data_IF_475025220638
#
_entry.id   IF_475025220638
#
_cell.length_a   1.000
_cell.length_b   1.000
_cell.length_c   1.000
_cell.angle_alpha   90.00
_cell.angle_beta   90.00
_cell.angle_gamma   90.00
#
_symmetry.space_group_name_H-M   'P 1'
#
loop_
_entity.id
_entity.type
_entity.pdbx_description
1 polymer ?
#
# COMPACT_ATOMS: atom_id res chain seq x y z
N UNK A 1 4.17 -1.97 21.10
CA UNK A 1 3.62 -1.09 21.12
C UNK A 1 4.13 -0.75 22.80
N UNK A 2 3.86 -1.54 24.07
CA UNK A 2 4.32 -1.16 25.26
C UNK A 2 5.34 -0.79 25.61
N UNK A 3 6.21 -1.11 24.50
CA UNK A 3 7.81 -0.68 24.56
C UNK A 3 8.30 0.19 24.00
N UNK A 4 7.45 0.88 22.98
CA UNK A 4 8.19 1.83 22.58
C UNK A 4 7.52 3.00 23.21
N UNK A 5 6.03 2.98 23.66
CA UNK A 5 5.70 3.79 24.36
C UNK A 5 6.01 4.35 26.00
N UNK A 6 6.50 3.11 26.58
CA UNK A 6 8.09 3.42 27.72
C UNK A 6 9.08 3.85 27.19
N UNK A 7 9.65 3.38 25.85
CA UNK A 7 11.15 4.07 25.60
C UNK A 7 10.77 5.24 25.48
N UNK A 8 9.09 6.12 24.57
CA UNK A 8 9.53 7.15 24.67
C UNK A 8 9.50 8.24 26.05
N UNK A 9 8.63 7.98 26.75
CA UNK A 9 8.28 8.38 28.23
C UNK A 9 9.28 8.52 28.95
N UNK A 10 10.16 7.46 28.74
CA UNK A 10 11.66 7.52 29.84
C UNK A 10 12.89 8.49 28.98
N UNK A 11 12.51 8.44 27.19
CA UNK A 11 13.35 9.28 26.52
C UNK A 11 12.71 10.89 26.82
N UNK A 12 11.68 10.97 27.20
CA UNK A 12 10.55 12.35 27.38
C UNK A 12 11.75 12.93 28.94
N UNK A 13 11.53 11.68 29.34
CA UNK A 13 11.76 12.22 31.20
C UNK A 13 13.42 12.65 31.15
N UNK A 14 14.48 11.87 30.70
CA UNK A 14 15.67 11.63 30.58
C UNK A 14 16.21 13.36 29.76
N UNK A 15 15.62 13.50 28.89
CA UNK A 15 15.54 14.71 28.14
C UNK A 15 15.77 16.03 29.24
N UNK A 16 14.31 16.17 29.51
CA UNK A 16 13.97 17.08 30.52
C UNK A 16 14.86 17.00 31.96
N UNK A 17 15.43 15.91 32.50
CA UNK A 17 16.22 16.24 33.38
C UNK A 17 17.39 16.33 32.68
N UNK A 18 18.55 16.30 31.55
CA UNK A 18 19.24 16.65 31.09
C UNK A 18 19.22 18.27 30.51
N UNK A 19 17.71 18.30 29.99
CA UNK A 19 17.78 20.24 30.05
C UNK A 19 18.15 20.91 31.05
N UNK A 20 17.34 20.51 32.31
CA UNK A 20 17.82 21.06 33.31
C UNK A 20 19.07 21.53 33.95
N UNK A 21 19.52 20.12 33.87
CA UNK A 21 21.15 19.92 34.25
C UNK A 21 22.08 21.14 33.02
N UNK A 22 21.54 21.45 32.08
CA UNK A 22 22.46 21.81 30.81
C UNK A 22 22.13 23.30 31.21
N UNK A 23 21.10 23.57 31.86
CA UNK A 23 20.41 25.02 32.05
C UNK A 23 21.40 25.23 33.51
N UNK A 24 21.53 24.70 34.62
CA UNK A 24 21.85 24.96 35.47
C UNK A 24 23.72 24.98 35.22
N UNK A 25 24.04 23.98 34.48
CA UNK A 25 25.69 24.06 34.28
C UNK A 25 26.05 25.51 33.06
N UNK A 26 25.09 25.79 32.36
CA UNK A 26 25.30 26.94 31.36
C UNK A 26 25.10 28.21 31.69
N UNK A 27 24.49 28.66 33.10
CA UNK A 27 23.43 29.78 33.44
C UNK A 27 24.84 30.91 33.49
N UNK A 28 25.95 30.44 33.97
CA UNK A 28 26.54 31.73 34.12
C UNK A 28 27.41 31.67 33.25
N UNK A 29 28.09 30.93 32.45
CA UNK A 29 29.27 31.30 31.33
C UNK A 29 29.07 31.26 29.67
N UNK A 30 27.34 31.47 29.60
CA UNK A 30 27.29 31.03 28.17
C UNK A 30 25.49 32.13 27.67
N UNK A 31 25.52 32.40 26.46
CA UNK A 31 24.31 33.55 25.94
C UNK A 31 23.43 32.31 25.86
N UNK A 32 22.34 33.36 26.39
CA UNK A 32 20.84 33.03 26.74
C UNK A 32 20.76 32.38 25.46
N UNK A 33 20.34 32.19 24.31
CA UNK A 33 20.09 31.99 23.11
C UNK A 33 20.25 30.44 23.03
N UNK A 34 21.49 29.78 23.29
CA UNK A 34 21.87 28.65 23.54
C UNK A 34 20.90 27.90 24.00
N UNK A 35 20.77 28.07 25.44
CA UNK A 35 20.02 27.89 26.13
C UNK A 35 18.14 27.54 25.64
N UNK A 36 17.42 29.05 25.54
CA UNK A 36 16.40 28.95 24.51
C UNK A 36 16.16 27.85 23.59
N UNK A 37 17.64 28.06 22.38
CA UNK A 37 17.63 27.19 20.90
C UNK A 37 17.39 25.49 21.94
N UNK A 38 18.03 24.99 22.66
CA UNK A 38 17.80 24.12 23.37
C UNK A 38 16.05 23.50 24.01
N UNK A 39 15.44 24.51 24.56
CA UNK A 39 14.09 24.14 25.31
C UNK A 39 13.02 24.25 23.85
N UNK A 40 13.59 25.26 22.96
CA UNK A 40 12.69 24.74 21.69
C UNK A 40 12.81 23.82 20.91
N UNK A 41 13.99 22.86 20.70
CA UNK A 41 13.89 21.97 19.97
C UNK A 41 13.44 20.43 20.82
N UNK A 42 12.94 20.45 21.99
CA UNK A 42 12.95 19.57 23.05
C UNK A 42 11.61 20.01 23.38
N UNK A 43 11.22 21.32 22.99
CA UNK A 43 9.72 21.88 22.88
C UNK A 43 8.99 21.04 21.58
N UNK A 44 9.84 21.03 20.71
CA UNK A 44 9.52 20.68 18.68
C UNK A 44 9.04 19.05 18.85
N UNK A 45 10.46 18.38 19.58
CA UNK A 45 10.74 16.79 19.62
C UNK A 45 9.09 16.64 20.65
N UNK A 46 8.99 16.90 21.71
CA UNK A 46 7.59 16.33 22.72
C UNK A 46 6.34 16.83 21.90
N UNK A 47 6.72 17.86 20.60
CA UNK A 47 5.17 17.43 20.34
C UNK A 47 5.12 17.44 19.15
N UNK A 48 6.50 16.90 18.70
CA UNK A 48 6.30 15.80 16.94
C UNK A 48 5.82 14.41 17.61
N UNK A 49 6.66 14.00 18.78
CA UNK A 49 6.16 12.58 19.40
C UNK A 49 5.16 12.43 20.11
N UNK A 50 4.52 13.68 20.82
CA UNK A 50 2.68 13.09 21.57
C UNK A 50 2.08 13.37 20.15
N UNK A 51 2.15 14.24 18.83
CA UNK A 51 1.42 14.25 17.63
C UNK A 51 1.49 12.68 17.05
N UNK A 52 2.27 12.27 16.78
CA UNK A 52 2.51 10.77 16.67
C UNK A 52 2.41 9.89 16.90
N UNK A 53 2.17 9.56 18.74
CA UNK A 53 1.48 8.92 19.21
C UNK A 53 0.25 8.99 18.96
N UNK A 54 -0.14 10.27 19.35
CA UNK A 54 -1.69 10.20 19.15
C UNK A 54 -2.42 9.93 17.80
N UNK A 55 -1.90 10.39 16.87
CA UNK A 55 -2.10 9.46 15.44
C UNK A 55 -2.41 7.71 15.62
N UNK A 56 -0.86 7.34 15.68
CA UNK A 56 -0.86 5.73 15.68
C UNK A 56 -1.70 5.74 16.73
N UNK A 57 -2.09 5.88 17.53
CA UNK A 57 -3.69 5.27 19.11
C UNK A 57 -4.57 5.31 18.03
N UNK A 58 -4.97 6.31 17.41
CA UNK A 58 -6.23 6.83 16.76
C UNK A 58 -6.43 5.73 15.47
N UNK A 59 -5.01 5.42 14.83
CA UNK A 59 -4.97 4.72 13.85
C UNK A 59 -5.13 3.20 13.85
N UNK A 60 -4.62 3.08 15.11
CA UNK A 60 -4.34 0.96 15.43
C UNK A 60 -6.08 0.76 15.68
N UNK A 61 -6.38 1.93 16.90
CA UNK A 61 -7.80 1.69 17.30
C UNK A 61 -9.08 1.60 16.08
N UNK A 62 -8.84 2.46 15.14
CA UNK A 62 -9.66 2.18 13.40
C UNK A 62 -9.28 1.42 13.46
N UNK A 63 -8.32 0.54 12.81
CA UNK A 63 -7.95 -0.72 12.11
C UNK A 63 -8.29 -1.81 13.08
N UNK A 64 -8.47 -1.86 14.61
CA UNK A 64 -9.09 -2.72 15.59
C UNK A 64 -10.04 -3.15 15.41
N UNK A 65 -11.12 -2.02 14.99
CA UNK A 65 -12.20 -1.63 15.11
C UNK A 65 -12.92 -2.15 13.50
N UNK A 66 -12.13 -1.55 12.25
CA UNK A 66 -12.35 -2.34 11.14
C UNK A 66 -11.86 -4.05 10.74
N UNK A 67 -11.19 -4.57 11.86
CA UNK A 67 -10.61 -6.13 12.24
C UNK A 67 -12.33 -6.84 12.51
N UNK A 68 -12.05 -5.85 13.80
CA UNK A 68 -13.71 -6.64 14.11
C UNK A 68 -14.96 -6.91 13.52
N UNK A 69 -15.37 -5.28 12.98
CA UNK A 69 -16.26 -5.13 12.24
C UNK A 69 -15.79 -6.27 10.89
N UNK A 70 -14.97 -6.54 10.23
CA UNK A 70 -14.91 -7.42 9.23
C UNK A 70 -15.28 -9.22 9.79
N UNK A 71 -14.61 -9.33 11.19
CA UNK A 71 -15.42 -10.82 11.57
C UNK A 71 -16.38 -10.98 11.72
N UNK A 72 -17.03 -9.83 12.70
CA UNK A 72 -18.20 -10.01 13.03
C UNK A 72 -19.30 -10.01 12.02
N UNK A 73 -19.04 -9.50 10.70
CA UNK A 73 -20.01 -9.39 9.47
C UNK A 73 -19.59 -10.40 8.23
N UNK A 74 -18.14 -11.23 8.48
CA UNK A 74 -17.80 -12.30 7.83
C UNK A 74 -18.22 -12.06 6.19
N UNK A 75 -18.15 -10.97 5.70
CA UNK A 75 -18.22 -10.99 4.26
C UNK A 75 -16.79 -10.65 3.42
N UNK A 76 -16.44 -11.81 2.80
CA UNK A 76 -15.40 -11.67 1.94
C UNK A 76 -16.01 -12.06 0.40
N UNK A 77 -15.02 -10.81 -0.39
CA UNK A 77 -15.20 -10.58 -1.73
C UNK A 77 -14.03 -11.65 -2.37
N UNK A 78 -14.68 -12.79 -3.34
CA UNK A 78 -13.38 -14.04 -3.86
C UNK A 78 -13.85 -13.40 -5.43
N UNK A 79 -12.55 -13.15 -6.05
CA UNK A 79 -12.76 -13.15 -7.44
C UNK A 79 -11.79 -14.35 -8.20
N UNK A 80 -12.25 -15.50 -8.90
CA UNK A 80 -11.58 -16.15 -9.10
C UNK A 80 -11.29 -16.15 -10.52
N UNK A 81 -10.08 -16.30 -11.21
CA UNK A 81 -9.61 -16.36 -12.23
C UNK A 81 -8.77 -17.06 -12.99
N UNK A 82 -9.49 -18.10 -13.99
CA UNK A 82 -8.51 -19.47 -14.71
C UNK A 82 -9.06 -18.90 -15.72
N UNK A 83 -7.37 -18.20 -16.44
CA UNK A 83 -6.92 -17.92 -17.54
C UNK A 83 -5.42 -18.63 -17.84
N UNK A 84 -5.50 -18.72 -19.26
CA UNK A 84 -4.21 -19.31 -19.70
C UNK A 84 -3.71 -17.99 -20.50
N UNK A 85 -4.27 -17.20 -20.59
CA UNK A 85 -4.00 -15.77 -22.13
C UNK A 85 -4.05 -14.92 -21.20
N UNK A 86 -2.76 -14.00 -20.72
CA UNK A 86 -2.21 -13.03 -20.24
C UNK A 86 -1.06 -12.34 -21.30
N UNK A 87 -2.02 -11.12 -20.60
CA UNK A 87 -1.35 -9.64 -21.44
C UNK A 87 -0.41 -9.12 -20.03
N UNK A 88 0.72 -8.57 -19.90
CA UNK A 88 1.32 -8.08 -19.22
C UNK A 88 1.25 -6.32 -19.72
N UNK A 89 1.24 -4.97 -18.61
CA UNK A 89 2.16 -4.12 -19.38
C UNK A 89 3.50 -3.74 -18.67
N UNK A 90 4.29 -3.29 -18.63
CA UNK A 90 5.50 -3.32 -17.99
C UNK A 90 5.13 -2.00 -16.73
N UNK A 91 6.03 -2.31 -15.42
CA UNK A 91 5.80 -1.72 -14.65
C UNK A 91 6.68 -0.08 -14.62
N UNK A 92 6.09 0.88 -13.99
CA UNK A 92 6.36 2.41 -14.34
C UNK A 92 7.52 2.48 -13.07
N UNK A 93 7.16 1.49 -12.26
CA UNK A 93 8.35 1.86 -10.93
C UNK A 93 7.44 2.23 -9.70
N UNK A 94 6.54 3.03 -10.00
CA UNK A 94 5.50 3.23 -8.90
C UNK A 94 4.40 2.77 -8.02
N UNK A 95 3.78 2.57 -9.34
CA UNK A 95 2.46 1.41 -9.63
C UNK A 95 2.14 0.39 -9.42
N UNK A 96 2.88 -0.24 -10.04
CA UNK A 96 3.21 -2.11 -10.43
C UNK A 96 3.02 -2.44 -11.55
N UNK A 97 2.81 -3.61 -12.13
CA UNK A 97 2.95 -4.22 -13.13
C UNK A 97 0.95 -4.50 -13.16
N UNK A 98 0.55 -3.98 -14.46
CA UNK A 98 -0.53 -4.59 -14.65
C UNK A 98 -1.07 -5.69 -15.48
N UNK A 99 -2.02 -6.32 -15.37
CA UNK A 99 -2.24 -7.37 -15.70
C UNK A 99 -3.55 -7.75 -16.48
N UNK A 100 -3.99 -8.50 -17.51
CA UNK A 100 -5.23 -8.66 -18.60
C UNK A 100 -5.45 -9.95 -18.78
N UNK A 101 -6.50 -11.10 -18.00
CA UNK A 101 -6.37 -11.95 -18.36
C UNK A 101 -7.69 -12.58 -18.79
N UNK A 102 -7.34 -13.11 -20.17
CA UNK A 102 -8.42 -13.86 -20.96
C UNK A 102 -9.64 -14.99 -20.30
N UNK A 103 -10.61 -14.33 -19.49
CA UNK A 103 -11.24 -15.04 -19.12
C UNK A 103 -12.76 -15.57 -19.50
N UNK A 104 -12.83 -15.10 -20.45
CA UNK A 104 -13.85 -15.41 -21.68
C UNK A 104 -13.71 -15.01 -22.96
N UNK A 105 -14.10 -15.96 -24.33
CA UNK A 105 -13.42 -15.28 -25.85
C UNK A 105 -13.62 -14.04 -25.49
N UNK A 106 -14.58 -13.45 -25.31
CA UNK A 106 -14.79 -11.72 -25.24
C UNK A 106 -14.87 -11.14 -23.77
N UNK A 107 -14.37 -11.76 -22.83
CA UNK A 107 -14.34 -10.73 -21.26
C UNK A 107 -12.98 -11.15 -21.08
N UNK A 108 -12.13 -9.74 -20.95
CA UNK A 108 -10.91 -9.94 -20.12
C UNK A 108 -10.78 -8.83 -18.59
N UNK A 109 -10.54 -9.81 -17.54
CA UNK A 109 -10.13 -9.29 -16.20
C UNK A 109 -8.96 -8.35 -16.23
N UNK A 110 -8.93 -6.78 -15.76
CA UNK A 110 -7.99 -6.72 -15.11
C UNK A 110 -7.73 -6.57 -13.89
N UNK A 111 -6.45 -6.57 -13.70
CA UNK A 111 -5.67 -6.48 -12.39
C UNK A 111 -4.51 -5.65 -12.82
N UNK A 112 -4.47 -5.12 -11.23
CA UNK A 112 -3.35 -3.53 -11.36
C UNK A 112 -2.56 -3.73 -10.20
N UNK A 113 -1.32 -3.11 -9.89
CA UNK A 113 -0.97 -2.76 -8.25
C UNK A 113 0.16 -3.29 -7.89
N UNK A 114 0.66 -3.22 -6.66
CA UNK A 114 1.69 -3.27 -6.06
C UNK A 114 1.84 -4.47 -5.42
N UNK A 115 0.57 -5.23 -5.79
CA UNK A 115 0.12 -6.48 -4.71
C UNK A 115 0.19 -7.62 -5.61
N UNK A 116 0.57 -6.81 -6.92
CA UNK A 116 0.56 -8.07 -8.06
C UNK A 116 2.20 -8.52 -8.85
N UNK A 117 3.19 -7.92 -8.13
CA UNK A 117 4.29 -8.06 -8.63
C UNK A 117 4.45 -9.49 -9.29
N UNK A 118 5.58 -9.68 -10.11
CA UNK A 118 5.72 -11.22 -10.41
C UNK A 118 7.17 -11.97 -9.91
N UNK A 119 6.05 -13.11 -9.42
CA UNK A 119 7.21 -13.86 -7.85
C UNK A 119 7.11 -15.17 -8.90
N UNK A 120 7.45 -15.99 -7.86
CA UNK A 120 7.55 -17.88 -8.71
C UNK A 120 6.10 -18.12 -8.80
N UNK A 121 5.14 -17.88 -8.70
CA UNK A 121 3.81 -18.16 -8.40
C UNK A 121 2.59 -17.72 -8.88
N UNK A 122 2.60 -16.24 -9.13
CA UNK A 122 2.24 -15.06 -9.94
C UNK A 122 3.03 -14.34 -11.25
N UNK A 123 2.33 -14.22 -12.30
CA UNK A 123 0.93 -14.52 -13.02
C UNK A 123 0.91 -16.25 -12.64
N UNK A 124 -0.35 -16.54 -12.38
CA UNK A 124 -0.88 -17.69 -12.74
C UNK A 124 -2.31 -18.12 -13.51
N UNK A 125 -2.59 -19.56 -13.81
CA UNK A 125 -3.46 -19.77 -14.82
C UNK A 125 -4.82 -20.17 -13.93
N UNK A 126 -4.69 -20.41 -12.75
CA UNK A 126 -5.67 -20.52 -11.93
C UNK A 126 -5.32 -19.89 -10.48
N UNK A 127 -5.80 -18.69 -9.91
CA UNK A 127 -6.32 -17.84 -8.92
C UNK A 127 -7.66 -17.78 -8.52
N UNK A 128 -7.09 -17.01 -6.93
CA UNK A 128 -8.31 -16.71 -6.30
C UNK A 128 -7.95 -15.35 -5.50
N UNK A 129 -8.24 -13.95 -5.91
CA UNK A 129 -7.80 -13.04 -5.21
C UNK A 129 -9.15 -12.57 -3.87
N UNK A 130 -8.96 -13.00 -2.52
CA UNK A 130 -9.74 -12.82 -1.72
C UNK A 130 -9.28 -11.12 -0.99
N UNK A 131 -10.30 -10.63 -0.39
CA UNK A 131 -10.39 -8.99 -0.07
C UNK A 131 -11.81 -9.41 0.86
N UNK A 132 -11.26 -8.85 1.88
CA UNK A 132 -12.42 -8.47 3.20
C UNK A 132 -12.18 -6.93 3.67
N UNK A 133 -13.67 -6.65 3.66
CA UNK A 133 -13.62 -5.31 3.99
C UNK A 133 -14.11 -5.12 5.62
N UNK A 134 -13.25 -3.96 6.18
CA UNK A 134 -14.28 -3.44 7.40
C UNK A 134 -15.57 -2.44 6.94
N UNK A 135 -15.03 -0.94 8.24
CA UNK A 135 -16.08 -0.65 8.40
C UNK A 135 -15.93 0.55 6.81
N UNK A 136 -16.73 0.97 6.09
CA UNK A 136 -16.47 2.22 4.93
C UNK A 136 -16.04 1.76 3.86
N UNK A 137 -16.02 0.34 3.74
CA UNK A 137 -15.35 -0.42 2.65
C UNK A 137 -13.91 0.14 2.39
N UNK A 138 -13.49 -0.11 3.89
CA UNK A 138 -11.70 -0.20 3.96
C UNK A 138 -10.99 -1.63 3.94
N UNK A 139 -10.26 -1.93 3.21
CA UNK A 139 -9.86 -3.10 2.36
C UNK A 139 -9.09 -3.28 4.25
N UNK A 140 -9.31 -4.41 4.52
CA UNK A 140 -8.56 -4.81 5.69
C UNK A 140 -7.76 -6.09 5.91
N UNK A 141 -8.05 -6.81 4.58
CA UNK A 141 -7.23 -8.27 4.30
C UNK A 141 -7.20 -8.10 2.75
N UNK A 142 -6.44 -8.64 1.88
CA UNK A 142 -5.99 -9.08 0.77
C UNK A 142 -4.97 -10.23 1.03
N UNK A 143 -5.33 -11.27 0.16
CA UNK A 143 -4.54 -12.49 -0.29
C UNK A 143 -4.64 -12.93 -1.56
N UNK A 144 -4.18 -13.36 -2.44
CA UNK A 144 -4.30 -14.02 -3.53
C UNK A 144 -3.44 -15.40 -3.51
N UNK A 145 -4.29 -16.50 -3.48
CA UNK A 145 -4.14 -17.53 -3.70
C UNK A 145 -4.31 -18.49 -4.73
N UNK A 146 -2.94 -19.28 -5.36
CA UNK A 146 -2.75 -19.41 -6.60
C UNK A 146 -2.62 -21.24 -6.58
N UNK A 147 -3.50 -21.65 -7.97
CA UNK A 147 -3.90 -22.82 -7.87
C UNK A 147 -3.35 -23.98 -8.85
N UNK A 148 -3.70 -23.04 -9.84
CA UNK A 148 -2.89 -23.98 -11.04
C UNK A 148 -1.10 -23.15 -11.47
N UNK A 149 -1.04 -23.72 -12.59
CA UNK A 149 0.62 -23.35 -13.14
C UNK A 149 1.06 -21.85 -13.22
N UNK A 150 2.13 -21.42 -13.02
CA UNK A 150 2.59 -20.00 -13.30
C UNK A 150 2.40 -20.08 -14.87
N UNK A 151 1.88 -19.04 -15.16
CA UNK A 151 1.82 -18.55 -17.03
C UNK A 151 2.93 -17.46 -17.29
N UNK A 152 3.66 -17.34 -18.16
CA UNK A 152 4.36 -16.47 -19.17
C UNK A 152 3.17 -15.87 -19.77
N UNK A 153 3.47 -14.32 -19.19
CA UNK A 153 2.44 -13.10 -20.28
C UNK A 153 3.07 -13.44 -21.97
N UNK A 154 2.11 -13.50 -22.57
CA UNK A 154 1.97 -14.05 -23.75
C UNK A 154 2.57 -12.09 -24.84
N UNK A 155 2.06 -11.36 -24.07
CA UNK A 155 2.00 -10.27 -24.47
C UNK A 155 2.32 -9.53 -23.66
N UNK A 156 3.75 -8.25 -24.24
CA UNK A 156 4.38 -7.38 -23.15
C UNK A 156 3.68 -5.70 -23.89
N UNK A 157 3.36 -5.18 -23.23
CA UNK A 157 3.24 -3.78 -23.69
C UNK A 157 4.49 -3.03 -22.97
N UNK A 158 5.18 -2.40 -23.60
CA UNK A 158 6.03 -1.59 -23.17
C UNK A 158 5.67 -0.13 -22.64
N UNK A 159 6.64 0.61 -22.18
CA UNK A 159 6.54 2.20 -21.27
C UNK A 159 5.36 2.53 -22.03
N UNK A 160 5.81 2.57 -23.08
CA UNK A 160 5.42 4.02 -24.21
C UNK A 160 4.04 3.64 -24.20
N UNK A 161 3.61 2.38 -24.41
CA UNK A 161 2.14 2.04 -24.94
C UNK A 161 1.04 2.38 -24.00
N UNK A 162 1.87 1.97 -22.56
CA UNK A 162 1.12 1.99 -21.08
C UNK A 162 0.59 3.37 -21.15
N UNK A 163 1.11 4.43 -21.63
CA UNK A 163 1.43 5.63 -20.57
C UNK A 163 -0.25 6.73 -21.51
N UNK A 164 0.11 6.06 -22.72
CA UNK A 164 -1.13 6.14 -23.37
C UNK A 164 -2.41 5.48 -23.40
N UNK A 165 -2.41 4.53 -23.05
CA UNK A 165 -3.86 3.59 -21.90
C UNK A 165 -4.17 4.00 -21.21
N UNK A 166 -3.52 4.27 -19.80
CA UNK A 166 -3.45 5.20 -18.62
C UNK A 166 -4.45 6.32 -18.79
N UNK A 167 -4.10 7.15 -19.71
CA UNK A 167 -4.37 8.54 -19.95
C UNK A 167 -5.71 8.29 -20.56
N UNK A 168 -6.28 7.32 -21.03
CA UNK A 168 -7.39 7.04 -21.83
C UNK A 168 -8.91 7.00 -21.27
N UNK A 169 -10.16 7.54 -21.41
CA UNK A 169 -11.02 7.66 -20.15
C UNK A 169 -11.59 6.01 -19.64
N UNK A 170 -10.95 5.75 -21.26
CA UNK A 170 -11.46 3.63 -21.24
C UNK A 170 -10.35 2.48 -20.26
N UNK A 171 -9.66 3.47 -19.44
CA UNK A 171 -8.85 2.43 -18.42
C UNK A 171 -9.80 1.89 -17.43
N UNK A 172 -9.67 0.34 -17.36
CA UNK A 172 -10.59 -0.15 -16.23
C UNK A 172 -10.04 -0.06 -14.72
N UNK A 173 -11.42 0.00 -14.05
CA UNK A 173 -10.78 0.40 -12.80
C UNK A 173 -9.97 -1.46 -12.25
N UNK A 174 -9.67 -1.75 -10.93
CA UNK A 174 -8.73 -2.45 -10.67
C UNK A 174 -9.62 -3.79 -10.61
N UNK A 175 -9.74 -5.10 -11.12
CA UNK A 175 -10.35 -6.21 -10.61
C UNK A 175 -12.05 -6.10 -11.65
N UNK A 176 -12.50 -4.92 -12.35
CA UNK A 176 -13.09 -5.08 -13.65
C UNK A 176 -12.98 -5.78 -14.71
N UNK A 177 -13.81 -6.60 -15.17
CA UNK A 177 -14.14 -7.76 -16.17
C UNK A 177 -14.49 -6.22 -17.36
N UNK A 178 -14.18 -6.49 -18.53
CA UNK A 178 -14.24 -5.86 -19.27
C UNK A 178 -14.35 -6.41 -20.63
N UNK A 179 -15.06 -5.56 -22.02
CA UNK A 179 -15.44 -6.61 -23.26
C UNK A 179 -14.42 -6.38 -23.87
N UNK A 180 -13.62 -7.42 -24.38
CA UNK A 180 -12.92 -7.45 -25.50
C UNK A 180 -11.83 -8.93 -25.62
N UNK A 181 -10.51 -8.76 -26.46
CA UNK A 181 -9.72 -9.89 -26.90
C UNK A 181 -8.55 -9.71 -26.00
N UNK A 182 -7.71 -10.22 -25.34
CA UNK A 182 -6.04 -9.73 -25.59
C UNK A 182 -5.54 -9.54 -26.21
N UNK A 183 -6.13 -10.71 -27.24
CA UNK A 183 -4.93 -10.28 -28.33
C UNK A 183 -5.26 -9.23 -29.62
N UNK A 184 -6.06 -8.67 -29.16
CA UNK A 184 -6.80 -7.73 -30.24
C UNK A 184 -6.44 -6.35 -29.33
N UNK A 185 -6.59 -6.51 -28.13
CA UNK A 185 -5.76 -5.34 -27.07
C UNK A 185 -4.24 -4.99 -27.33
N UNK A 186 -3.67 -5.93 -27.21
CA UNK A 186 -2.18 -6.52 -26.93
C UNK A 186 -1.64 -5.32 -28.40
N UNK A 187 -2.46 -5.88 -29.64
CA UNK A 187 -2.12 -5.64 -31.20
C UNK A 187 -1.93 -3.68 -31.19
N UNK A 188 -3.62 -3.46 -30.37
CA UNK A 188 -4.12 -2.00 -30.37
C UNK A 188 -2.80 -0.95 -29.77
N UNK A 189 -2.40 -1.73 -28.96
CA UNK A 189 -1.24 -1.13 -27.85
C UNK A 189 0.21 -0.65 -28.44
N UNK A 190 0.59 -1.80 -28.86
CA UNK A 190 1.75 -1.90 -29.65
C UNK A 190 2.09 -1.22 -30.83
N UNK A 191 0.82 -1.28 -31.80
CA UNK A 191 0.78 -0.03 -32.98
C UNK A 191 0.63 1.57 -31.84
N UNK A 192 0.48 2.50 -30.95
CA UNK A 192 0.23 3.03 -30.54
C UNK A 192 1.42 3.98 -29.77
#
# INVERSE_FOLDING_TARGET
MKFQKGFTVVSMVVLFFLSILLFFLFADNFKTGLVLGIFVLLGLYLFTSLWTNYYNIRNNTRQLDNHQFAMENQKAEIIQCASELVLKMEDSGFEGPDYFFQVEDNLILYIGGKAYYENEKFPNSDFEVIRIFGKNNDMVFFDIQTKGIKVNPQIVIKRKGKKKYLQSEVFPENYEVMEGNVKSLGNTLQMS
#
